data_IF_475715152111
#
_entry.id   IF_475715152111
#
_cell.length_a   1.000
_cell.length_b   1.000
_cell.length_c   1.000
_cell.angle_alpha   90.00
_cell.angle_beta   90.00
_cell.angle_gamma   90.00
#
_symmetry.space_group_name_H-M   'P 1'
#
loop_
_entity.id
_entity.type
_entity.pdbx_description
1 polymer ?
#
# COMPACT_ATOMS: atom_id res chain seq x y z
N UNK A 1 4.82 -1.31 20.17
CA UNK A 1 4.24 -0.31 19.48
C UNK A 1 3.85 0.29 18.35
N UNK A 2 3.02 0.72 17.60
CA UNK A 2 2.36 0.29 17.03
C UNK A 2 3.02 0.58 15.39
N UNK A 3 3.34 0.15 14.58
CA UNK A 3 3.52 0.40 13.20
C UNK A 3 1.85 0.11 12.62
N UNK A 4 1.76 1.57 11.57
CA UNK A 4 0.97 1.54 10.63
C UNK A 4 1.23 0.60 9.41
N UNK A 5 0.33 -0.32 9.12
CA UNK A 5 0.60 -1.08 7.71
C UNK A 5 -0.60 -1.15 7.14
N UNK A 6 -1.32 -0.65 5.66
CA UNK A 6 -2.18 -0.59 5.27
C UNK A 6 -1.90 -0.88 4.14
N UNK A 7 -3.41 -2.33 3.71
CA UNK A 7 -3.30 -2.66 2.42
C UNK A 7 -3.91 -2.15 1.66
N UNK A 8 -4.18 -1.66 0.23
CA UNK A 8 -5.03 -0.87 -0.55
C UNK A 8 -5.92 -0.95 -0.70
N UNK A 9 -6.73 -2.29 -0.27
CA UNK A 9 -8.08 -2.20 0.49
C UNK A 9 -8.38 -1.50 1.59
N UNK A 10 -7.48 -1.28 2.90
CA UNK A 10 -7.73 -0.52 4.25
C UNK A 10 -7.60 0.72 3.46
N UNK A 11 -6.95 1.73 2.88
CA UNK A 11 -6.85 2.54 2.56
C UNK A 11 -7.65 2.86 1.75
N UNK A 12 -8.91 2.25 1.24
CA UNK A 12 -9.48 2.30 0.12
C UNK A 12 -10.77 2.85 1.12
N UNK A 13 -10.90 2.36 1.69
CA UNK A 13 -11.90 2.36 3.08
C UNK A 13 -12.09 3.33 3.67
N UNK A 14 -10.63 3.60 4.06
CA UNK A 14 -9.88 4.91 4.60
C UNK A 14 -10.32 6.45 4.33
N UNK A 15 -9.44 6.23 3.21
CA UNK A 15 -10.14 7.88 2.06
C UNK A 15 -11.78 7.71 1.33
N UNK A 16 -12.40 6.44 1.20
CA UNK A 16 -13.58 6.64 0.50
C UNK A 16 -13.35 6.89 -1.00
N UNK A 17 -11.96 6.59 -1.59
CA UNK A 17 -11.78 6.78 -2.94
C UNK A 17 -11.52 5.26 -3.19
N UNK A 18 -11.79 4.99 -4.66
CA UNK A 18 -11.49 3.56 -5.59
C UNK A 18 -10.02 3.23 -5.57
N UNK A 19 -10.01 2.32 -5.27
CA UNK A 19 -8.55 1.60 -5.02
C UNK A 19 -7.87 2.25 -6.61
N UNK A 20 -8.35 2.22 -8.02
CA UNK A 20 -7.53 2.61 -9.21
C UNK A 20 -7.17 4.34 -9.23
N UNK A 21 -7.39 4.67 -8.34
CA UNK A 21 -6.86 6.35 -8.17
C UNK A 21 -6.20 6.26 -6.65
N UNK A 22 -5.94 5.26 -5.79
CA UNK A 22 -4.88 5.02 -4.54
C UNK A 22 -3.83 4.97 -5.97
N UNK A 23 -4.00 3.28 -6.32
CA UNK A 23 -3.05 2.79 -7.33
C UNK A 23 -2.24 4.17 -8.21
N UNK A 24 -3.15 4.87 -8.94
CA UNK A 24 -2.51 5.58 -9.23
C UNK A 24 -1.98 6.61 -9.03
N UNK A 25 -2.37 7.56 -7.58
CA UNK A 25 -1.35 8.16 -6.77
C UNK A 25 -0.18 7.97 -6.19
N UNK A 26 -0.43 6.29 -5.74
CA UNK A 26 0.65 5.89 -5.57
C UNK A 26 1.90 5.40 -6.89
N UNK A 27 1.76 4.71 -7.78
CA UNK A 27 2.67 5.17 -8.79
C UNK A 27 3.33 6.21 -9.02
N UNK A 28 2.41 7.31 -8.95
CA UNK A 28 2.99 8.76 -9.10
C UNK A 28 4.23 9.52 -7.95
N UNK A 29 3.81 8.61 -6.67
CA UNK A 29 4.54 8.84 -5.58
C UNK A 29 6.31 8.60 -5.66
N UNK A 30 5.99 6.86 -6.28
CA UNK A 30 6.65 6.67 -6.12
C UNK A 30 7.59 6.72 -7.36
N UNK A 31 7.39 7.20 -9.00
CA UNK A 31 7.97 7.50 -9.88
C UNK A 31 8.70 9.03 -9.42
N UNK A 32 8.02 9.95 -8.39
CA UNK A 32 8.81 11.44 -7.94
C UNK A 32 9.92 10.76 -7.18
N UNK A 33 10.70 9.45 -6.43
CA UNK A 33 11.77 8.67 -6.00
C UNK A 33 12.02 9.64 -4.73
N UNK A 34 10.75 9.93 -4.20
CA UNK A 34 10.98 10.99 -3.02
C UNK A 34 10.99 9.80 -1.58
N UNK A 35 10.45 8.54 -1.90
CA UNK A 35 10.12 7.57 -0.84
C UNK A 35 11.16 6.07 -1.87
N UNK A 36 11.98 5.70 -1.08
CA UNK A 36 12.15 4.42 -1.85
C UNK A 36 11.32 3.51 -0.78
N UNK A 37 10.76 2.51 -2.65
CA UNK A 37 10.30 1.53 -2.04
C UNK A 37 9.95 0.39 -0.88
N UNK A 38 11.11 0.07 -0.81
CA UNK A 38 11.34 -0.56 -0.01
C UNK A 38 12.04 -0.74 2.11
N UNK A 39 11.72 1.07 1.84
CA UNK A 39 11.60 1.70 3.31
C UNK A 39 9.91 2.06 3.60
N UNK A 40 9.43 1.94 2.90
CA UNK A 40 7.86 2.26 3.06
C UNK A 40 6.68 1.28 2.46
N UNK A 41 7.52 0.22 1.91
CA UNK A 41 6.10 -0.59 1.19
C UNK A 41 6.58 -1.79 2.08
N UNK A 42 5.71 -2.76 2.34
CA UNK A 42 6.48 -4.26 2.94
C UNK A 42 5.66 -5.35 2.18
N UNK A 43 6.14 -6.25 1.38
CA UNK A 43 5.13 -7.33 0.84
C UNK A 43 4.76 -8.62 1.36
N UNK A 44 4.50 -8.75 1.87
CA UNK A 44 4.01 -10.58 2.49
C UNK A 44 3.26 -11.29 1.98
N UNK A 45 4.08 -12.57 1.51
CA UNK A 45 3.66 -13.47 1.03
C UNK A 45 2.74 -14.63 1.94
N UNK A 46 1.71 -14.38 1.39
CA UNK A 46 0.71 -15.75 1.75
C UNK A 46 1.07 -17.10 1.27
N UNK A 47 0.69 -18.12 2.22
CA UNK A 47 0.79 -19.68 1.35
C UNK A 47 -0.72 -19.99 2.02
N UNK A 48 -1.38 -20.75 1.32
CA UNK A 48 -2.98 -21.69 1.52
C UNK A 48 -2.68 -23.14 0.94
N UNK A 49 -2.56 -23.92 1.99
CA UNK A 49 -2.45 -25.70 2.07
C UNK A 49 -3.85 -25.78 1.14
N UNK A 50 -5.10 -24.76 1.85
CA UNK A 50 -6.45 -25.23 0.99
C UNK A 50 -6.76 -24.77 0.01
N UNK A 51 -6.18 -24.14 -0.34
CA UNK A 51 -6.29 -23.27 -2.08
C UNK A 51 -5.26 -23.69 -2.68
N UNK A 52 -4.51 -24.48 -2.49
CA UNK A 52 -3.30 -24.90 -2.78
C UNK A 52 -2.54 -23.62 -3.95
N UNK A 53 -3.09 -21.92 -3.24
CA UNK A 53 -2.08 -20.96 -3.61
C UNK A 53 -0.84 -20.17 -2.97
N UNK A 54 -0.51 -19.00 -3.51
CA UNK A 54 0.20 -18.18 -2.98
C UNK A 54 -0.44 -17.25 -3.53
N UNK A 55 -0.73 -15.81 -2.69
CA UNK A 55 -0.25 -14.98 -2.98
C UNK A 55 0.43 -13.99 -2.18
N UNK A 56 0.76 -12.40 -2.70
CA UNK A 56 1.61 -11.50 -2.35
C UNK A 56 0.56 -10.43 -1.70
N UNK A 57 0.65 -9.58 -0.95
CA UNK A 57 -0.27 -8.66 -0.20
C UNK A 57 1.06 -7.46 -0.01
N UNK A 58 1.02 -6.36 -0.57
CA UNK A 58 1.42 -4.97 -0.08
C UNK A 58 0.81 -4.58 0.99
N UNK A 59 1.60 -3.87 1.54
CA UNK A 59 1.41 -2.84 2.70
C UNK A 59 2.26 -1.40 2.87
N UNK A 60 1.36 -0.79 2.92
CA UNK A 60 2.26 1.04 2.72
C UNK A 60 1.97 1.25 4.59
N UNK A 61 3.23 1.97 4.85
CA UNK A 61 3.84 2.60 5.51
C UNK A 61 2.68 3.85 6.14
N UNK A 62 2.55 4.58 7.37
CA UNK A 62 2.19 6.19 7.72
C UNK A 62 2.60 7.12 6.67
N UNK A 63 4.11 6.83 6.06
CA UNK A 63 4.35 7.79 5.38
C UNK A 63 3.41 7.82 3.98
N UNK A 64 3.65 6.66 3.63
CA UNK A 64 2.72 6.85 1.93
C UNK A 64 1.66 7.01 2.30
N UNK A 65 0.88 7.04 3.33
CA UNK A 65 -0.61 7.15 3.75
C UNK A 65 -0.77 8.77 3.72
N UNK A 66 0.02 9.40 4.24
CA UNK A 66 -0.05 10.74 4.52
C UNK A 66 -0.17 11.42 2.83
N UNK A 67 1.10 10.75 2.44
CA UNK A 67 1.64 11.08 0.95
C UNK A 67 0.28 11.03 -0.01
N UNK A 68 -0.51 10.39 0.31
CA UNK A 68 -1.73 9.79 -0.54
C UNK A 68 -3.28 10.87 -0.14
N UNK A 69 -3.27 11.41 1.17
CA UNK A 69 -4.10 12.37 1.61
C UNK A 69 -3.75 13.53 1.05
N UNK A 70 -2.58 13.98 0.55
CA UNK A 70 -2.51 15.03 0.07
C UNK A 70 -1.38 15.13 -1.03
N UNK A 71 -2.14 14.74 -2.41
CA UNK A 71 -1.39 14.03 -3.47
C UNK A 71 -0.93 15.51 -4.25
N UNK A 72 0.56 15.28 -4.65
CA UNK A 72 1.01 16.59 -5.30
C UNK A 72 0.70 17.15 -6.61
#
# INVERSE_FOLDING_TARGET
MGTVLLTVNEIERLFGCFMQTINNNLRTIFKSNIYRETDVCYSHKYYSLFREMEWEVAFYNLEIIIALAYPN
#
